data_IF_895357731591
#
_entry.id   IF_895357731591
#
_cell.length_a   1.000
_cell.length_b   1.000
_cell.length_c   1.000
_cell.angle_alpha   90.00
_cell.angle_beta   90.00
_cell.angle_gamma   90.00
#
_symmetry.space_group_name_H-M   'P 1'
#
loop_
_entity.id
_entity.type
_entity.pdbx_description
1 polymer ?
#
# COMPACT_ATOMS: atom_id res chain seq x y z
N UNK A 1 26.64 13.65 -3.77
CA UNK A 1 25.54 13.77 -4.14
C UNK A 1 24.20 13.84 -3.67
N UNK A 2 23.69 14.77 -2.83
CA UNK A 2 23.00 15.40 -1.94
C UNK A 2 21.35 15.93 -2.04
N UNK A 3 20.74 15.13 -2.33
CA UNK A 3 19.11 15.26 -2.55
C UNK A 3 18.27 14.87 -1.61
N UNK A 4 17.93 15.33 -1.08
CA UNK A 4 16.74 14.66 0.66
C UNK A 4 16.24 13.53 -0.57
N UNK A 5 16.31 12.39 0.52
CA UNK A 5 15.42 11.28 0.18
C UNK A 5 13.65 11.88 0.69
N UNK A 6 12.85 11.65 -0.20
CA UNK A 6 11.47 11.90 0.02
C UNK A 6 11.25 10.56 0.41
N UNK A 7 9.95 10.40 1.39
CA UNK A 7 8.76 9.66 1.37
C UNK A 7 8.39 8.78 0.11
N UNK A 8 8.06 7.59 -0.02
CA UNK A 8 7.72 6.71 -1.12
C UNK A 8 6.58 7.10 -1.09
N UNK A 9 5.37 7.31 -2.40
CA UNK A 9 4.18 7.21 -1.92
C UNK A 9 3.61 6.47 -1.40
N UNK A 10 3.40 5.72 -2.07
CA UNK A 10 3.48 4.32 -0.71
C UNK A 10 3.72 4.06 0.90
N UNK A 11 4.65 4.64 1.06
CA UNK A 11 4.88 4.81 2.90
C UNK A 11 4.02 5.82 3.35
N UNK A 12 3.65 7.19 2.17
CA UNK A 12 2.88 7.74 2.92
C UNK A 12 1.40 7.11 3.06
N UNK A 13 1.24 6.06 1.58
CA UNK A 13 -0.44 5.51 2.29
C UNK A 13 -0.41 4.23 2.84
N UNK A 14 0.65 4.60 3.91
CA UNK A 14 0.99 3.27 4.82
C UNK A 14 1.24 2.48 4.67
N UNK A 15 2.22 1.78 3.73
CA UNK A 15 2.85 0.51 3.33
C UNK A 15 4.53 0.62 4.22
N UNK A 16 4.47 -0.36 4.68
CA UNK A 16 5.80 -0.38 5.24
C UNK A 16 7.25 -0.37 4.30
N UNK A 17 8.39 0.33 5.11
CA UNK A 17 9.29 0.76 4.38
C UNK A 17 10.16 -0.73 3.91
N UNK A 18 10.57 -1.48 4.64
CA UNK A 18 10.39 -2.72 4.47
C UNK A 18 10.14 -3.31 2.60
N UNK A 19 8.93 -3.14 2.20
CA UNK A 19 8.37 -2.70 0.69
C UNK A 19 8.08 -4.37 0.13
N UNK A 20 8.27 -5.14 0.75
CA UNK A 20 7.88 -6.89 0.66
C UNK A 20 6.35 -7.19 0.24
N UNK A 21 5.56 -6.32 0.19
CA UNK A 21 4.41 -6.66 -0.30
C UNK A 21 4.26 -6.14 -1.83
N UNK A 22 4.71 -7.21 -2.46
CA UNK A 22 4.62 -7.07 -4.25
C UNK A 22 3.34 -7.17 -4.42
N UNK A 23 2.01 -7.72 -3.82
CA UNK A 23 0.55 -7.90 -4.20
C UNK A 23 -0.27 -7.47 -3.56
N UNK A 24 -0.80 -5.98 -2.84
CA UNK A 24 -1.70 -6.13 -1.85
C UNK A 24 -2.85 -6.50 -1.93
N UNK A 25 -3.51 -6.82 -0.75
CA UNK A 25 -5.21 -7.14 -0.62
C UNK A 25 -5.75 -5.85 -0.92
N UNK A 26 -6.87 -5.79 -1.37
CA UNK A 26 -7.52 -4.66 -1.63
C UNK A 26 -9.07 -4.42 -0.52
N UNK A 27 -9.09 -3.37 0.02
CA UNK A 27 -9.84 -2.96 0.85
C UNK A 27 -10.92 -1.93 -0.06
N UNK A 28 -12.51 -1.80 0.17
CA UNK A 28 -13.00 -0.52 -0.02
C UNK A 28 -12.39 0.81 0.43
N UNK A 29 -12.91 1.87 -0.42
CA UNK A 29 -12.68 3.01 0.01
C UNK A 29 -13.77 3.63 1.36
N UNK A 30 -12.57 3.75 2.22
CA UNK A 30 -13.05 4.54 3.55
C UNK A 30 -13.14 5.54 3.89
N UNK A 31 -13.76 7.01 3.89
CA UNK A 31 -13.77 8.36 3.85
C UNK A 31 -13.28 8.11 5.40
N UNK A 32 -13.05 7.70 6.23
CA UNK A 32 -12.49 8.02 7.52
C UNK A 32 -10.87 7.09 7.40
N UNK A 33 -10.61 6.52 6.67
CA UNK A 33 -9.16 6.39 5.90
C UNK A 33 -7.89 7.60 5.76
N UNK A 34 -8.99 8.76 5.55
CA UNK A 34 -8.14 9.86 5.04
C UNK A 34 -8.54 11.47 5.20
N UNK A 35 -6.93 12.08 6.20
CA UNK A 35 -7.39 13.14 7.29
C UNK A 35 -7.94 14.00 6.51
N UNK A 36 -8.36 14.52 5.10
CA UNK A 36 -9.14 15.57 4.61
C UNK A 36 -10.24 14.96 4.48
N UNK A 37 -11.03 15.91 4.27
CA UNK A 37 -12.40 15.67 3.80
C UNK A 37 -12.43 15.91 2.33
N UNK A 38 -12.87 15.11 1.11
CA UNK A 38 -13.32 14.98 0.09
C UNK A 38 -14.47 15.86 -0.42
N UNK A 39 -14.62 16.69 -1.30
CA UNK A 39 -15.83 16.74 -1.95
C UNK A 39 -16.80 15.91 -2.03
N UNK A 40 -17.93 15.99 -2.60
CA UNK A 40 -18.68 14.47 -3.30
C UNK A 40 -17.98 14.50 -4.54
N UNK A 41 -17.52 15.14 -5.31
CA UNK A 41 -16.95 15.50 -6.52
C UNK A 41 -15.48 14.62 -6.71
N UNK A 42 -15.24 15.04 -5.82
CA UNK A 42 -13.90 14.35 -5.78
C UNK A 42 -13.91 12.66 -5.55
N UNK A 43 -14.73 12.42 -4.34
CA UNK A 43 -14.73 11.03 -3.83
C UNK A 43 -15.27 10.08 -4.61
N UNK A 44 -16.44 10.95 -5.62
CA UNK A 44 -16.94 10.25 -6.57
C UNK A 44 -16.06 9.69 -8.02
N UNK A 45 -15.21 10.68 -7.81
CA UNK A 45 -13.90 10.45 -9.22
C UNK A 45 -13.04 9.65 -8.52
N UNK A 46 -12.74 9.22 -7.06
CA UNK A 46 -11.71 8.61 -5.63
C UNK A 46 -12.35 6.79 -6.44
N UNK A 47 -13.52 6.75 -6.14
CA UNK A 47 -14.09 5.46 -6.48
C UNK A 47 -13.94 4.86 -8.00
N UNK A 48 -14.38 5.87 -8.82
CA UNK A 48 -14.15 5.72 -10.18
C UNK A 48 -12.59 4.96 -10.94
N UNK A 49 -11.69 5.68 -10.43
CA UNK A 49 -10.16 5.39 -10.29
C UNK A 49 -9.96 4.22 -9.64
N UNK A 50 -10.53 3.80 -8.73
CA UNK A 50 -10.42 2.60 -7.99
C UNK A 50 -11.64 1.79 -7.56
N UNK A 51 -12.17 1.26 -8.54
CA UNK A 51 -13.32 0.75 -8.92
C UNK A 51 -13.45 -0.58 -7.74
N UNK A 52 -12.39 -1.39 -7.60
CA UNK A 52 -11.98 -2.59 -6.56
C UNK A 52 -11.49 -2.22 -5.81
N UNK A 53 -11.19 -1.13 -4.63
CA UNK A 53 -10.85 -0.82 -4.07
C UNK A 53 -9.26 -0.28 -3.83
N UNK A 54 -8.61 -0.08 -2.56
CA UNK A 54 -7.24 0.68 -2.46
C UNK A 54 -6.38 -0.70 -1.87
N UNK A 55 -5.11 -0.42 -1.31
CA UNK A 55 -4.61 -1.82 -0.95
C UNK A 55 -4.88 -1.43 0.79
N UNK A 56 -4.96 -2.52 1.28
CA UNK A 56 -4.95 -3.03 2.51
C UNK A 56 -3.24 -3.06 3.33
N UNK A 57 -2.49 -2.25 3.83
CA UNK A 57 -1.44 -2.21 4.20
C UNK A 57 -1.35 -2.67 5.40
N UNK A 58 -2.65 -3.30 6.20
CA UNK A 58 -2.87 -3.93 7.31
C UNK A 58 -2.34 -5.54 7.23
N UNK A 59 -2.03 -5.87 6.03
CA UNK A 59 -2.35 -7.49 5.54
C UNK A 59 -0.99 -7.57 4.83
N UNK A 60 -0.93 -9.24 4.90
CA UNK A 60 0.27 -9.43 4.12
C UNK A 60 -0.09 -9.83 2.51
N UNK A 61 0.81 -9.40 2.05
CA UNK A 61 0.70 -9.77 0.32
C UNK A 61 0.11 -10.94 -0.20
N UNK A 62 -0.67 -11.13 -1.24
CA UNK A 62 -1.71 -12.07 -1.51
C UNK A 62 -0.38 -13.28 -2.19
N UNK A 63 -0.27 -14.60 -1.71
CA UNK A 63 0.88 -15.47 -1.73
C UNK A 63 1.67 -15.17 -1.25
N UNK A 64 1.81 -14.03 -0.23
CA UNK A 64 3.20 -13.56 0.49
C UNK A 64 3.69 -15.25 1.44
N UNK A 65 5.01 -15.71 1.13
CA UNK A 65 5.50 -16.68 1.91
C UNK A 65 6.64 -16.35 2.86
N UNK A 66 6.69 -16.69 3.85
CA UNK A 66 7.84 -16.18 4.83
C UNK A 66 9.16 -16.92 4.26
N UNK A 67 10.24 -15.91 4.73
CA UNK A 67 11.44 -16.31 4.18
C UNK A 67 11.77 -17.88 4.67
N UNK A 68 12.24 -18.87 3.84
CA UNK A 68 12.93 -19.85 4.48
C UNK A 68 13.76 -20.13 5.38
N UNK A 69 14.78 -18.95 5.71
CA UNK A 69 15.81 -18.29 6.10
C UNK A 69 16.41 -17.09 5.73
N UNK A 70 17.47 -16.86 6.72
CA UNK A 70 18.00 -15.37 6.42
C UNK A 70 19.23 -15.75 5.53
N UNK A 71 19.43 -16.61 5.41
CA UNK A 71 20.48 -17.50 4.63
C UNK A 71 20.41 -18.77 3.99
N UNK A 72 20.11 -19.30 2.70
CA UNK A 72 19.46 -20.33 2.02
C UNK A 72 20.90 -21.12 1.37
N UNK A 73 21.39 -21.85 1.15
CA UNK A 73 22.33 -22.62 0.50
C UNK A 73 21.63 -23.72 -0.47
N UNK A 74 22.27 -23.59 -1.80
CA UNK A 74 21.76 -24.88 -2.43
C UNK A 74 22.85 -25.82 -2.64
N UNK A 75 23.13 -26.92 -2.12
CA UNK A 75 23.87 -28.22 -3.08
C UNK A 75 23.91 -28.43 -4.12
#
# INVERSE_FOLDING_TARGET
>A
MLYPTNSFPREVAGADVASDIVKCQLKPLTPSDYAVAFTPAQWARLQAIFPSGVCDWSKPGIEQQDLLGTWVFFE
#
